data_IF_373665342419
#
_entry.id   IF_373665342419
#
_cell.length_a   1.000
_cell.length_b   1.000
_cell.length_c   1.000
_cell.angle_alpha   90.00
_cell.angle_beta   90.00
_cell.angle_gamma   90.00
#
_symmetry.space_group_name_H-M   'P 1'
#
loop_
_entity.id
_entity.type
_entity.pdbx_description
1 polymer ?
#
# COMPACT_ATOMS: atom_id res chain seq x y z
N UNK A 1 7.75 11.78 -12.23
CA UNK A 1 7.24 10.54 -11.99
C UNK A 1 8.64 9.05 -11.95
N UNK A 2 9.35 9.21 -13.20
CA UNK A 2 9.93 8.11 -13.16
C UNK A 2 11.39 8.12 -12.29
N UNK A 3 12.43 9.72 -12.21
CA UNK A 3 13.03 9.73 -11.75
C UNK A 3 13.29 10.02 -9.90
N UNK A 4 12.43 10.40 -9.42
CA UNK A 4 12.49 9.65 -7.76
C UNK A 4 12.44 8.58 -6.88
N UNK A 5 11.78 7.63 -8.09
CA UNK A 5 11.59 6.64 -7.02
C UNK A 5 12.80 5.68 -7.84
N UNK A 6 13.81 5.83 -8.82
CA UNK A 6 15.09 5.25 -9.21
C UNK A 6 15.87 6.18 -7.99
N UNK A 7 15.96 7.38 -8.15
CA UNK A 7 16.85 7.95 -7.02
C UNK A 7 16.78 7.23 -5.30
N UNK A 8 15.65 6.94 -5.11
CA UNK A 8 15.61 6.11 -3.75
C UNK A 8 16.24 5.08 -3.72
N UNK A 9 17.09 4.31 -4.89
CA UNK A 9 17.96 3.06 -5.34
C UNK A 9 19.71 3.09 -3.76
N UNK A 10 19.71 4.17 -3.85
CA UNK A 10 20.95 4.64 -3.21
C UNK A 10 20.53 4.38 -1.52
N UNK A 11 19.42 4.57 -1.20
CA UNK A 11 18.59 4.48 0.21
C UNK A 11 17.95 3.15 0.64
N UNK A 12 18.43 1.75 -0.55
CA UNK A 12 17.54 0.94 -0.07
C UNK A 12 18.69 -0.22 0.32
N UNK A 13 18.25 -1.31 1.10
CA UNK A 13 19.51 -1.96 1.94
C UNK A 13 19.54 -3.17 1.09
N UNK A 14 20.71 -4.10 1.31
CA UNK A 14 20.66 -4.76 0.53
C UNK A 14 19.83 -6.34 0.67
N UNK A 15 19.39 -6.07 1.67
CA UNK A 15 18.34 -7.06 1.91
C UNK A 15 16.86 -7.52 1.21
N UNK A 16 16.90 -5.96 0.57
CA UNK A 16 15.98 -5.97 -0.52
C UNK A 16 16.76 -6.69 -1.55
N UNK A 17 15.98 -7.73 -2.52
CA UNK A 17 16.74 -8.39 -3.34
C UNK A 17 16.44 -7.40 -4.63
N UNK A 18 15.66 -6.67 -5.01
CA UNK A 18 15.79 -5.35 -6.00
C UNK A 18 15.76 -4.27 -5.80
N UNK A 19 16.69 -3.07 -6.90
CA UNK A 19 16.27 -1.82 -6.22
C UNK A 19 15.00 -1.43 -7.43
N UNK A 20 14.60 -0.07 -6.98
CA UNK A 20 13.57 0.08 -7.51
C UNK A 20 13.83 0.61 -8.93
N UNK A 21 12.94 0.29 -9.67
CA UNK A 21 12.64 0.16 -10.87
C UNK A 21 12.07 1.95 -11.13
N UNK A 22 11.80 2.12 -12.85
CA UNK A 22 11.04 3.30 -12.83
C UNK A 22 9.27 2.58 -12.73
N UNK A 23 8.66 3.84 -12.23
CA UNK A 23 6.96 3.52 -12.27
C UNK A 23 6.49 3.22 -13.88
N UNK A 24 7.04 4.03 -14.73
CA UNK A 24 6.92 3.09 -16.45
C UNK A 24 6.95 2.02 -16.60
N UNK A 25 7.84 1.08 -15.86
CA UNK A 25 7.81 -0.57 -15.76
C UNK A 25 6.80 -0.95 -14.89
N UNK A 26 5.86 -0.43 -14.09
CA UNK A 26 5.18 -1.22 -13.02
C UNK A 26 4.66 -2.30 -13.56
N UNK A 27 4.31 -2.33 -15.28
CA UNK A 27 3.35 -3.64 -15.66
C UNK A 27 4.37 -4.87 -15.59
N UNK A 28 5.59 -4.69 -15.62
CA UNK A 28 7.02 -5.42 -15.51
C UNK A 28 7.58 -5.65 -14.38
N UNK A 29 7.06 -5.21 -13.27
CA UNK A 29 7.15 -5.23 -11.87
C UNK A 29 6.84 -6.98 -11.22
N UNK A 30 7.97 -7.49 -10.38
CA UNK A 30 7.53 -8.56 -9.91
C UNK A 30 7.12 -8.18 -8.19
N UNK A 31 6.24 -9.12 -7.59
CA UNK A 31 5.87 -9.10 -6.51
C UNK A 31 6.23 -8.31 -5.46
N UNK A 32 8.04 -8.95 -5.16
CA UNK A 32 8.58 -8.01 -4.28
C UNK A 32 9.10 -6.33 -4.70
N UNK A 33 8.80 -5.90 -5.66
CA UNK A 33 9.25 -4.80 -6.11
C UNK A 33 7.67 -4.00 -6.06
N UNK A 34 6.53 -4.65 -6.27
CA UNK A 34 5.19 -4.04 -5.58
C UNK A 34 5.20 -3.75 -4.21
N UNK A 35 5.67 -4.50 -3.17
CA UNK A 35 5.92 -4.73 -2.17
C UNK A 35 6.38 -4.20 -1.38
N UNK A 36 8.23 -3.72 -1.68
CA UNK A 36 9.14 -2.61 -1.88
C UNK A 36 8.38 -1.10 -1.77
N UNK A 37 7.76 -1.14 -2.98
CA UNK A 37 7.27 0.18 -3.49
C UNK A 37 5.85 0.64 -2.37
N UNK A 38 5.37 -0.40 -2.21
CA UNK A 38 3.65 -0.08 -0.98
C UNK A 38 4.22 0.03 0.20
N UNK A 39 4.87 -0.86 0.91
CA UNK A 39 5.25 -0.49 2.06
C UNK A 39 6.22 0.02 2.79
N UNK A 40 7.03 1.02 1.57
CA UNK A 40 8.53 1.40 1.77
C UNK A 40 8.45 2.81 1.14
N UNK A 41 8.42 2.67 0.15
CA UNK A 41 9.15 4.03 -0.89
C UNK A 41 8.26 4.45 -1.08
N UNK A 42 6.62 4.08 -1.55
CA UNK A 42 5.38 4.89 -2.03
C UNK A 42 5.02 6.23 -1.03
N UNK A 43 4.94 5.44 0.43
CA UNK A 43 4.62 6.89 0.83
C UNK A 43 5.71 8.15 0.59
N UNK A 44 7.28 8.18 0.66
CA UNK A 44 7.59 9.30 0.68
C UNK A 44 7.95 9.50 -1.27
N UNK A 45 7.96 9.09 -1.88
CA UNK A 45 7.83 9.24 -3.20
C UNK A 45 6.16 9.79 -3.69
N UNK A 46 5.26 9.61 -3.10
CA UNK A 46 4.07 9.82 -3.65
C UNK A 46 3.39 10.99 -2.68
N UNK A 47 3.83 11.47 -2.32
CA UNK A 47 3.97 12.75 -1.34
C UNK A 47 3.74 13.41 -1.89
N UNK A 48 4.78 14.33 -2.93
CA UNK A 48 5.00 15.59 -3.60
C UNK A 48 4.35 15.28 -5.28
N UNK A 49 3.57 14.03 -5.76
CA UNK A 49 3.01 13.55 -6.70
C UNK A 49 1.61 13.37 -6.99
N UNK A 50 1.09 12.98 -5.61
CA UNK A 50 -0.13 12.61 -5.45
C UNK A 50 -1.14 14.20 -5.35
N UNK A 51 -2.24 14.45 -5.16
CA UNK A 51 -3.15 15.57 -4.50
C UNK A 51 -3.20 15.43 -3.36
N UNK A 52 -3.69 16.22 -1.80
CA UNK A 52 -3.25 15.47 -0.86
C UNK A 52 -4.80 14.68 -0.54
N UNK A 53 -5.93 14.74 -1.16
CA UNK A 53 -6.78 13.54 -0.76
C UNK A 53 -6.63 12.25 -1.81
N UNK A 54 -5.23 12.10 -2.43
CA UNK A 54 -5.46 11.08 -3.24
C UNK A 54 -4.43 10.56 -2.28
N UNK A 55 -3.28 11.29 -2.04
CA UNK A 55 -2.10 10.97 -0.81
C UNK A 55 -2.57 10.31 0.49
N UNK A 56 -3.33 11.28 1.14
CA UNK A 56 -4.17 10.84 2.07
C UNK A 56 -5.09 9.58 2.06
N UNK A 57 -5.37 8.72 0.91
CA UNK A 57 -6.53 7.66 0.19
C UNK A 57 -5.16 6.75 0.79
N UNK A 58 -4.24 6.95 -0.47
CA UNK A 58 -2.98 5.87 -0.36
C UNK A 58 -2.51 5.73 0.93
N UNK A 59 -2.29 6.62 2.38
CA UNK A 59 -1.96 6.45 3.28
C UNK A 59 -2.63 5.61 4.14
N UNK A 60 -3.75 5.92 4.07
CA UNK A 60 -4.63 4.80 4.37
C UNK A 60 -4.61 3.47 4.46
N UNK A 61 -4.33 3.08 3.07
CA UNK A 61 -4.33 1.58 2.83
C UNK A 61 -2.89 1.03 3.00
N UNK A 62 -1.90 1.56 3.02
CA UNK A 62 -0.60 1.63 3.00
C UNK A 62 -0.73 1.33 4.99
N UNK A 63 -0.91 2.29 5.57
CA UNK A 63 -0.94 2.24 7.29
C UNK A 63 -1.59 0.87 7.49
N UNK A 64 -2.69 0.64 7.23
CA UNK A 64 -3.54 -0.17 7.36
C UNK A 64 -2.95 -1.90 7.01
N UNK A 65 -2.09 -1.74 6.10
CA UNK A 65 -1.55 -2.81 5.57
C UNK A 65 -0.05 -3.09 6.45
N UNK A 66 0.58 -2.45 6.31
CA UNK A 66 1.87 -1.88 7.50
C UNK A 66 1.32 -2.97 8.97
N UNK A 67 0.10 -2.29 9.47
CA UNK A 67 -0.24 -2.64 10.52
C UNK A 67 -0.45 -3.92 11.01
N UNK A 68 -1.57 -4.87 9.61
CA UNK A 68 -1.87 -6.17 9.50
C UNK A 68 -0.16 -6.92 9.17
N UNK A 69 0.70 -6.75 8.56
CA UNK A 69 1.71 -7.18 8.76
C UNK A 69 2.97 -7.41 9.44
N UNK A 70 2.61 -6.85 10.87
CA UNK A 70 3.29 -6.69 11.90
C UNK A 70 3.07 -7.88 12.82
N UNK A 71 3.86 -8.54 13.77
CA UNK A 71 4.15 -9.62 14.62
C UNK A 71 3.35 -9.42 15.64
N UNK A 72 2.87 -8.11 15.89
CA UNK A 72 2.00 -7.79 16.78
C UNK A 72 0.11 -6.88 16.12
N UNK A 73 0.26 -7.54 14.93
CA UNK A 73 -0.88 -7.26 14.43
C UNK A 73 -2.56 -6.83 15.24
N UNK A 74 -2.38 -7.82 16.43
CA UNK A 74 -3.72 -8.60 16.73
C UNK A 74 -4.53 -6.76 17.72
N UNK A 75 -3.31 -6.05 18.32
CA UNK A 75 -3.74 -4.87 19.10
C UNK A 75 -4.36 -3.78 17.56
N UNK A 76 -3.91 -3.87 16.47
CA UNK A 76 -4.54 -3.05 15.62
C UNK A 76 -5.57 -3.64 14.38
N UNK A 77 -6.24 -4.79 14.92
CA UNK A 77 -6.75 -5.45 14.10
C UNK A 77 -8.43 -4.30 13.27
N UNK A 78 -9.08 -3.70 14.63
CA UNK A 78 -10.17 -2.49 14.48
C UNK A 78 -9.91 -1.77 13.85
N UNK A 79 -8.48 -1.22 14.21
CA UNK A 79 -8.07 0.22 13.65
C UNK A 79 -7.87 0.13 11.74
N UNK A 80 -7.38 -1.15 11.81
CA UNK A 80 -7.19 -1.35 10.36
C UNK A 80 -7.80 -1.37 9.61
N UNK A 81 -9.44 -2.33 10.01
CA UNK A 81 -10.44 -2.48 9.53
C UNK A 81 -11.23 -1.08 9.43
N UNK A 82 -11.53 -0.15 10.40
CA UNK A 82 -11.60 1.47 10.16
C UNK A 82 -11.12 1.87 9.20
N UNK A 83 -9.62 1.88 9.04
CA UNK A 83 -9.23 2.44 7.99
C UNK A 83 -9.34 1.48 6.69
N UNK A 84 -9.46 0.54 6.35
CA UNK A 84 -9.63 -0.32 5.33
C UNK A 84 -11.21 0.38 4.75
N UNK A 85 -12.08 0.38 5.17
CA UNK A 85 -13.47 0.97 5.46
C UNK A 85 -13.84 2.56 4.74
N UNK A 86 -12.51 3.65 5.25
CA UNK A 86 -12.53 4.90 5.05
C UNK A 86 -11.41 4.97 3.17
N UNK A 87 -10.46 4.09 3.62
CA UNK A 87 -9.81 3.59 2.17
C UNK A 87 -11.04 3.42 1.04
N UNK A 88 -11.89 2.47 1.21
CA UNK A 88 -12.76 2.34 0.11
C UNK A 88 -13.80 3.49 0.09
N UNK A 89 -14.28 4.14 0.79
CA UNK A 89 -15.34 4.65 0.75
C UNK A 89 -14.84 6.06 0.15
N UNK A 90 -13.59 6.30 0.45
CA UNK A 90 -12.85 7.49 -0.37
C UNK A 90 -12.52 7.23 -1.61
N UNK A 91 -12.17 6.54 -1.75
CA UNK A 91 -11.59 5.37 -3.04
C UNK A 91 -12.51 5.76 -4.53
N UNK A 92 -13.86 5.31 -3.88
CA UNK A 92 -14.95 5.28 -4.63
C UNK A 92 -15.41 7.21 -5.18
N UNK A 93 -14.96 7.72 -4.32
CA UNK A 93 -15.36 9.49 -4.72
C UNK A 93 -14.40 9.84 -5.27
N UNK A 94 -12.93 9.33 -5.32
CA UNK A 94 -11.76 10.18 -6.00
C UNK A 94 -11.61 9.37 -7.02
N UNK A 95 -11.71 8.18 -7.34
CA UNK A 95 -11.42 7.80 -8.78
C UNK A 95 -12.56 7.01 -9.36
N UNK A 96 -13.75 6.95 -8.48
CA UNK A 96 -14.92 6.34 -9.06
C UNK A 96 -15.15 5.04 -9.15
N UNK A 97 -16.54 4.90 -8.83
CA UNK A 97 -17.46 3.30 -8.67
C UNK A 97 -17.07 2.16 -9.41
N UNK A 98 -16.70 2.67 -10.60
CA UNK A 98 -16.49 1.90 -11.52
C UNK A 98 -14.95 1.42 -11.79
N UNK A 99 -14.18 1.74 -11.07
CA UNK A 99 -12.96 1.42 -10.89
C UNK A 99 -12.78 0.46 -9.27
N UNK A 100 -14.14 0.22 -8.63
CA UNK A 100 -14.03 -0.30 -7.36
C UNK A 100 -14.03 -2.09 -7.90
N UNK A 101 -13.70 -2.19 -8.20
CA UNK A 101 -13.29 -3.92 -8.28
C UNK A 101 -13.71 -4.86 -7.53
N UNK A 102 -13.67 -6.32 -7.55
CA UNK A 102 -13.86 -7.06 -6.85
C UNK A 102 -12.61 -7.00 -5.75
N UNK A 103 -11.34 -6.90 -6.35
CA UNK A 103 -9.96 -6.92 -5.53
C UNK A 103 -9.92 -5.44 -4.24
N UNK A 104 -10.45 -4.43 -4.71
CA UNK A 104 -10.70 -3.41 -4.03
C UNK A 104 -11.30 -3.51 -2.32
N UNK A 105 -13.18 -4.39 -2.91
CA UNK A 105 -14.39 -4.66 -1.99
C UNK A 105 -13.48 -5.81 -0.80
N UNK A 106 -12.41 -6.69 -1.50
CA UNK A 106 -12.22 -7.26 -0.74
C UNK A 106 -11.03 -7.38 0.58
N UNK A 107 -10.34 -5.89 0.19
CA UNK A 107 -9.43 -4.98 1.55
C UNK A 107 -10.47 -5.41 2.59
N UNK A 108 -11.95 -4.80 2.67
CA UNK A 108 -12.11 -5.21 3.93
C UNK A 108 -12.39 -6.09 4.68
N UNK A 109 -11.79 -7.18 4.20
CA UNK A 109 -12.01 -8.59 5.04
C UNK A 109 -10.64 -8.80 5.48
N UNK A 110 -9.61 -8.16 5.01
CA UNK A 110 -8.37 -8.50 5.35
C UNK A 110 -8.28 -8.64 6.81
N UNK A 111 -8.30 -7.66 7.61
CA UNK A 111 -8.45 -7.97 9.04
C UNK A 111 -9.03 -9.51 10.18
N UNK A 112 -10.44 -9.57 9.03
CA UNK A 112 -10.77 -10.72 10.08
C UNK A 112 -9.37 -11.93 9.68
N UNK A 113 -8.74 -12.16 8.43
CA UNK A 113 -8.01 -13.24 7.44
C UNK A 113 -6.87 -13.10 8.27
N UNK A 114 -6.58 -11.88 8.65
CA UNK A 114 -5.02 -12.04 8.99
C UNK A 114 -5.24 -12.35 10.74
N UNK A 115 -6.25 -12.15 11.45
CA UNK A 115 -7.04 -12.46 12.45
C UNK A 115 -6.91 -14.47 12.81
N UNK A 116 -7.14 -14.90 11.54
CA UNK A 116 -7.30 -15.90 11.44
C UNK A 116 -6.08 -17.12 11.61
N UNK A 117 -5.21 -16.75 10.03
CA UNK A 117 -4.10 -16.85 9.83
C UNK A 117 -2.92 -16.45 9.56
N UNK A 118 -2.95 -15.27 10.56
CA UNK A 118 -1.63 -14.68 10.86
C UNK A 118 -1.39 -13.41 9.80
N UNK A 119 -0.28 -13.08 10.02
CA UNK A 119 0.23 -11.13 9.37
C UNK A 119 0.09 -11.76 8.05
N UNK A 120 0.48 -10.62 7.17
CA UNK A 120 0.20 -10.39 5.62
C UNK A 120 1.51 -10.59 5.07
N UNK A 121 2.47 -10.30 6.17
CA UNK A 121 4.23 -10.68 5.59
C UNK A 121 4.78 -10.88 6.78
#
# INVERSE_FOLDING_TARGET
MPQFLIEQATNIPLEFNRKPRSVNECKRWKATEFRQFFLYTGPVVLKSILSASRYSNFICLHVSITMLSRSNYKKYLEYSKNLLKYFIETFITLYGKEYTSHNIHNLIHLPADVNLFGPLD
#
